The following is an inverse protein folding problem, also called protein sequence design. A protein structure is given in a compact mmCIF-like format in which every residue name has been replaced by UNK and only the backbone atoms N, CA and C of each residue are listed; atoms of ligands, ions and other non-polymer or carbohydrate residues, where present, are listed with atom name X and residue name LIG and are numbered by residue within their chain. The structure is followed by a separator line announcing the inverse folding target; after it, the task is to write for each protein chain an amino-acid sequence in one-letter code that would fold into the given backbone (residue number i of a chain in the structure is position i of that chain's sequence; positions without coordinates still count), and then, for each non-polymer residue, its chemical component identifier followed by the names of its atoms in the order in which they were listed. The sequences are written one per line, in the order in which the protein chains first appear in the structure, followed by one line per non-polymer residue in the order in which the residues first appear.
data_IF_328720750617
#
_entry.id   IF_328720750617
#
_cell.length_a   1.000
_cell.length_b   1.000
_cell.length_c   1.000
_cell.angle_alpha   90.00
_cell.angle_beta   90.00
_cell.angle_gamma   90.00
#
_symmetry.space_group_name_H-M   'P 1'
#
loop_
_entity.id
_entity.type
_entity.pdbx_description
1 polymer ?
#
# COMPACT_ATOMS: atom_id res chain seq x y z
N UNK A 1 -0.17 14.80 -6.44
CA UNK A 1 0.07 15.35 -4.93
C UNK A 1 0.98 14.40 -4.42
N UNK A 2 1.84 14.73 -3.65
CA UNK A 2 3.15 14.13 -2.87
C UNK A 2 2.33 14.21 -1.37
N UNK A 3 1.75 12.88 -0.96
CA UNK A 3 1.86 12.70 0.80
C UNK A 3 3.18 12.30 1.39
N UNK A 4 3.12 12.84 2.66
CA UNK A 4 4.24 12.50 3.36
C UNK A 4 3.56 11.49 4.54
N UNK A 5 3.49 10.28 4.35
CA UNK A 5 3.41 9.95 5.65
C UNK A 5 5.14 9.89 6.31
N UNK A 6 4.73 9.89 7.49
CA UNK A 6 6.01 10.57 8.92
C UNK A 6 7.30 9.48 8.85
N UNK A 7 7.95 9.64 7.88
CA UNK A 7 9.59 9.11 7.51
C UNK A 7 9.25 8.58 5.90
N UNK A 8 8.44 8.75 5.17
CA UNK A 8 8.39 7.83 3.54
C UNK A 8 7.46 8.77 2.76
N UNK A 9 8.64 9.04 1.73
CA UNK A 9 7.97 9.64 0.55
C UNK A 9 7.96 9.21 -0.57
N UNK A 10 7.05 9.28 -0.99
CA UNK A 10 5.86 8.37 -1.50
C UNK A 10 4.73 9.16 -2.58
N UNK A 11 5.72 8.99 -4.20
CA UNK A 11 4.25 9.47 -4.86
C UNK A 11 3.53 8.47 -5.36
N UNK A 12 2.33 8.48 -3.71
CA UNK A 12 0.71 7.74 -4.04
C UNK A 12 0.25 8.91 -4.52
N UNK A 13 -0.30 8.89 -5.93
CA UNK A 13 -0.89 9.26 -6.88
C UNK A 13 -2.36 8.87 -6.75
N UNK A 14 -3.48 9.44 -6.09
CA UNK A 14 -4.76 8.81 -5.92
C UNK A 14 -4.90 8.18 -4.47
N UNK A 15 -4.42 8.15 -3.24
CA UNK A 15 -4.63 7.49 -2.05
C UNK A 15 -5.73 7.92 -1.40
N UNK A 16 -6.57 9.20 -1.84
CA UNK A 16 -7.06 10.10 -1.35
C UNK A 16 -8.40 9.47 -1.94
N UNK A 17 -8.65 8.96 -3.10
CA UNK A 17 -9.39 8.52 -3.99
C UNK A 17 -9.83 7.24 -3.68
N UNK A 18 -8.55 5.76 -3.49
CA UNK A 18 -8.90 5.14 -2.94
C UNK A 18 -9.19 4.70 -1.35
N UNK A 19 -8.69 5.54 -0.84
CA UNK A 19 -9.47 5.56 0.52
C UNK A 19 -11.31 5.90 0.44
N UNK A 20 -11.39 7.01 -0.24
CA UNK A 20 -12.83 7.48 -0.45
C UNK A 20 -13.38 6.20 -0.94
N UNK A 21 -13.50 5.13 -2.41
CA UNK A 21 -13.95 4.23 -2.61
C UNK A 21 -13.23 3.34 -1.94
N UNK A 22 -12.26 2.75 -1.22
CA UNK A 22 -12.56 1.53 0.08
C UNK A 22 -13.81 2.17 1.58
N UNK A 23 -14.12 3.11 1.69
CA UNK A 23 -14.95 3.50 2.10
C UNK A 23 -16.59 3.47 1.84
N UNK A 24 -16.80 4.08 0.51
CA UNK A 24 -17.43 3.59 -0.33
C UNK A 24 -17.98 2.16 -0.35
N UNK A 25 -17.17 1.33 -0.63
CA UNK A 25 -17.75 0.06 -1.42
C UNK A 25 -17.38 -0.69 -0.64
N UNK A 26 -16.51 -0.77 0.64
CA UNK A 26 -16.45 -1.45 1.76
C UNK A 26 -15.19 -3.13 1.57
N UNK A 27 -14.73 -2.29 -0.11
CA UNK A 27 -13.95 -3.08 -0.57
C UNK A 27 -12.24 -2.93 0.00
N UNK A 28 -11.83 -3.84 0.18
CA UNK A 28 -9.92 -3.50 0.82
C UNK A 28 -9.21 -3.50 -0.46
N UNK A 29 -8.30 -2.18 -0.86
CA UNK A 29 -7.18 -2.01 -1.74
C UNK A 29 -5.80 -1.97 -1.47
N UNK A 30 -5.30 -2.79 -2.50
CA UNK A 30 -4.15 -2.71 -2.25
C UNK A 30 -3.21 -2.72 -3.61
N UNK A 31 -1.64 -1.61 -3.41
CA UNK A 31 -0.88 -1.46 -4.75
C UNK A 31 0.70 -1.05 -3.96
N UNK A 32 1.27 -2.22 -5.11
CA UNK A 32 2.64 -2.03 -4.56
C UNK A 32 3.33 -0.54 -5.16
N UNK A 33 3.64 0.33 -4.21
CA UNK A 33 4.17 1.66 -4.74
C UNK A 33 5.80 1.69 -4.60
N UNK A 34 6.68 2.58 -5.56
CA UNK A 34 8.06 2.99 -5.27
C UNK A 34 8.36 4.49 -5.02
N UNK A 35 8.64 3.99 -3.67
CA UNK A 35 8.93 5.50 -3.07
C UNK A 35 10.39 6.02 -3.89
N UNK A 36 10.54 7.57 -3.48
CA UNK A 36 11.64 8.19 -4.17
C UNK A 36 12.74 8.09 -3.15
N UNK A 37 12.65 7.10 -2.62
CA UNK A 37 13.88 6.29 -2.21
C UNK A 37 14.85 5.48 -2.94
N UNK A 38 13.66 4.61 -3.67
CA UNK A 38 14.22 3.41 -4.13
C UNK A 38 13.41 1.85 -3.46
N UNK A 39 12.74 2.56 -2.36
CA UNK A 39 12.31 1.31 -1.85
C UNK A 39 10.92 0.98 -2.06
N UNK A 40 10.38 -0.38 -2.20
CA UNK A 40 9.25 -0.80 -2.59
C UNK A 40 8.06 -1.09 -1.56
N UNK A 41 6.76 -0.52 -1.89
CA UNK A 41 5.96 -0.87 -0.65
C UNK A 41 5.00 -0.98 -0.80
N UNK A 42 4.44 -2.39 -0.20
CA UNK A 42 2.90 -2.20 -0.45
C UNK A 42 1.86 -1.78 0.50
N UNK A 43 1.17 -0.79 0.08
CA UNK A 43 -0.10 0.18 0.51
C UNK A 43 -1.11 -1.10 0.38
N UNK A 44 -1.73 -1.09 1.59
CA UNK A 44 -2.64 -1.95 1.91
C UNK A 44 -4.00 -0.96 2.75
N UNK A 45 -4.97 -0.56 1.80
CA UNK A 45 -6.27 0.37 2.67
C UNK A 45 -7.48 -0.76 2.82
N UNK A 46 -8.04 -0.99 4.08
CA UNK A 46 -8.64 -1.70 4.72
C UNK A 46 -9.91 -0.56 5.37
N UNK A 47 -10.70 -0.73 4.90
CA UNK A 47 -12.39 -0.36 5.95
C UNK A 47 -12.11 -0.58 7.39
N UNK A 48 -12.71 0.26 8.03
CA UNK A 48 -12.62 0.07 9.98
C UNK A 48 -13.99 -0.10 10.21
N UNK A 49 -14.81 -1.01 10.38
CA UNK A 49 -16.05 -0.76 11.07
C UNK A 49 -16.23 -0.91 12.44
N UNK A 50 -16.76 -0.15 12.81
CA UNK A 50 -17.02 -0.20 14.71
C UNK A 50 -17.81 -1.01 14.57
N UNK A 51 -18.07 -1.07 16.14
CA UNK A 51 -19.48 -2.75 16.55
C UNK A 51 -20.67 -2.13 16.77
N UNK A 52 -20.69 -0.76 16.37
CA UNK A 52 -22.48 -0.68 16.04
C UNK A 52 -22.71 -0.58 14.43
N UNK A 53 -21.60 -1.25 13.48
CA UNK A 53 -21.69 -1.25 11.86
C UNK A 53 -21.61 0.29 11.13
N UNK A 54 -21.11 1.34 12.05
CA UNK A 54 -20.63 2.39 11.53
C UNK A 54 -19.42 2.32 11.03
N UNK A 55 -18.92 2.66 10.11
CA UNK A 55 -17.59 3.13 9.07
C UNK A 55 -16.54 4.29 9.27
N UNK A 56 -15.81 4.00 10.59
CA UNK A 56 -15.20 4.96 10.97
C UNK A 56 -13.97 5.94 10.40
N UNK A 57 -13.83 5.26 9.50
CA UNK A 57 -12.39 5.70 8.87
C UNK A 57 -11.88 4.02 7.77
N UNK A 58 -10.79 4.52 7.55
CA UNK A 58 -9.44 3.15 7.13
C UNK A 58 -7.98 3.14 7.34
N UNK A 59 -8.18 1.80 7.70
CA UNK A 59 -6.54 1.60 7.98
C UNK A 59 -5.88 1.86 7.07
N UNK A 60 -4.68 1.99 6.83
CA UNK A 60 -3.79 2.20 5.64
C UNK A 60 -2.80 1.96 6.29
N UNK A 61 -2.06 0.56 5.92
CA UNK A 61 -0.80 -0.26 6.25
C UNK A 61 -0.04 0.19 5.24
N UNK A 62 1.63 0.43 5.39
CA UNK A 62 2.73 0.65 4.88
C UNK A 62 3.76 -0.81 4.77
N UNK A 63 3.96 -1.75 4.18
CA UNK A 63 4.62 -2.68 4.22
C UNK A 63 6.25 -2.47 3.49
N UNK A 64 6.89 -2.13 3.79
CA UNK A 64 8.25 -2.46 3.33
C UNK A 64 8.24 -4.30 2.43
N UNK A 65 8.43 -3.58 1.02
CA UNK A 65 8.71 -5.25 0.55
C UNK A 65 10.00 -5.42 -0.55
N UNK A 66 10.89 -4.30 -0.36
CA UNK A 66 12.08 -3.97 -0.82
C UNK A 66 12.92 -5.20 -0.69
N UNK A 67 13.15 -6.18 0.52
CA UNK A 67 13.71 -7.64 0.30
C UNK A 67 13.46 -8.60 -0.36
N UNK A 68 12.07 -8.68 -0.20
CA UNK A 68 10.90 -9.68 -0.86
C UNK A 68 10.91 -9.52 -2.18
N UNK A 69 10.99 -8.44 -3.07
CA UNK A 69 11.56 -8.20 -4.71
C UNK A 69 12.80 -8.19 -4.50
N UNK A 70 14.26 -8.22 -4.19
CA UNK A 70 15.32 -8.65 -4.40
C UNK A 70 15.29 -9.82 -4.47
N UNK A 71 14.93 -10.80 -3.23
CA UNK A 71 15.16 -12.29 -3.11
C UNK A 71 14.02 -13.18 -4.46
N UNK A 72 12.96 -12.36 -5.05
CA UNK A 72 12.09 -12.83 -5.68
C UNK A 72 12.98 -12.47 -7.48
N UNK A 73 13.53 -11.23 -7.65
CA UNK A 73 14.27 -11.40 -8.29
C UNK A 73 15.80 -12.10 -8.73
N UNK A 74 16.12 -12.88 -7.46
CA UNK A 74 17.22 -14.02 -7.62
C UNK A 74 17.12 -15.22 -7.71
N UNK A 75 15.63 -15.35 -7.01
CA UNK A 75 15.18 -16.81 -7.43
C UNK A 75 14.89 -16.82 -9.16
N UNK A 76 14.23 -15.85 -9.41
CA UNK A 76 13.87 -16.20 -11.07
C UNK A 76 15.26 -16.05 -11.47
N UNK A 77 16.58 -15.79 -11.43
CA UNK A 77 18.12 -15.85 -12.42
C UNK A 77 17.91 -17.22 -12.14
N UNK A 78 17.99 -17.73 -10.91
CA UNK A 78 18.20 -19.07 -10.49
C UNK A 78 17.39 -20.32 -11.29
N UNK A 79 15.92 -19.85 -11.72
CA UNK A 79 15.11 -21.02 -12.33
C UNK A 79 15.08 -20.62 -14.03
N UNK A 80 16.17 -19.54 -14.39
CA UNK A 80 16.36 -19.52 -15.94
C UNK A 80 18.11 -19.88 -16.19
N UNK A 81 18.88 -20.40 -15.30
CA UNK A 81 20.23 -21.47 -15.55
C UNK A 81 20.15 -22.88 -15.42
#
# INVERSE_FOLDING_TARGET
MHHTFKGLNVDFAGLDDDALDTLSTLVFSEKQILATDGRWFTVRIMPYRRLDNLIDGVVITLLDITETKELEQTLRRDLES
#
